data_IF_349153627725
#
_entry.id   IF_349153627725
#
_cell.length_a   1.000
_cell.length_b   1.000
_cell.length_c   1.000
_cell.angle_alpha   90.00
_cell.angle_beta   90.00
_cell.angle_gamma   90.00
#
_symmetry.space_group_name_H-M   'P 1'
#
loop_
_entity.id
_entity.type
_entity.pdbx_description
1 polymer ?
#
# COMPACT_ATOMS: atom_id res chain seq x y z
N UNK A 1 -50.03 -32.82 9.74
CA UNK A 1 -49.04 -32.94 10.71
C UNK A 1 -48.34 -32.50 9.75
N UNK A 2 -47.48 -30.83 9.77
CA UNK A 2 -46.56 -30.25 9.24
C UNK A 2 -45.38 -30.14 10.42
N UNK A 3 -44.29 -30.87 10.08
CA UNK A 3 -43.25 -30.59 10.87
C UNK A 3 -42.85 -29.11 10.96
N UNK A 4 -42.13 -28.27 12.15
CA UNK A 4 -41.63 -27.37 12.33
C UNK A 4 -40.21 -27.83 12.01
N UNK A 5 -38.83 -27.50 11.21
CA UNK A 5 -38.08 -27.28 11.35
C UNK A 5 -37.86 -26.14 11.94
N UNK A 6 -37.27 -26.23 13.39
CA UNK A 6 -36.78 -25.27 13.66
C UNK A 6 -35.37 -24.86 13.16
N UNK A 7 -35.21 -23.26 12.98
CA UNK A 7 -33.70 -23.04 12.62
C UNK A 7 -32.31 -23.55 12.93
N UNK A 8 -31.72 -24.15 12.36
CA UNK A 8 -30.85 -24.07 12.64
C UNK A 8 -29.87 -23.57 13.55
N UNK A 9 -29.19 -24.07 14.36
CA UNK A 9 -28.20 -23.28 14.75
C UNK A 9 -27.45 -21.85 14.43
N UNK A 10 -27.62 -20.91 14.12
CA UNK A 10 -26.84 -19.78 14.33
C UNK A 10 -25.52 -20.00 15.18
N UNK A 11 -24.05 -19.92 14.44
CA UNK A 11 -23.28 -20.27 15.22
C UNK A 11 -22.99 -19.21 16.52
N UNK A 12 -23.39 -19.35 17.37
CA UNK A 12 -23.31 -18.12 18.61
C UNK A 12 -21.88 -17.73 18.85
N UNK A 13 -20.78 -18.14 17.47
CA UNK A 13 -19.47 -17.47 17.55
C UNK A 13 -19.45 -16.09 16.23
N UNK A 14 -20.30 -15.95 15.71
CA UNK A 14 -20.12 -15.14 14.40
C UNK A 14 -20.64 -14.00 14.62
N UNK A 15 -19.64 -13.11 15.37
CA UNK A 15 -19.29 -12.01 15.20
C UNK A 15 -19.44 -10.81 14.16
N UNK A 16 -19.05 -11.48 13.00
CA UNK A 16 -19.11 -10.44 11.88
C UNK A 16 -19.51 -10.93 10.84
N UNK A 17 -20.11 -10.27 9.92
CA UNK A 17 -21.24 -10.65 8.80
C UNK A 17 -20.48 -10.77 7.68
N UNK A 18 -19.06 -9.98 7.62
CA UNK A 18 -18.48 -10.34 6.38
C UNK A 18 -17.68 -11.43 6.59
N UNK A 19 -17.22 -12.58 6.13
CA UNK A 19 -16.86 -13.47 6.39
C UNK A 19 -15.10 -13.26 6.44
N UNK A 20 -14.36 -12.67 5.89
CA UNK A 20 -12.74 -12.17 5.87
C UNK A 20 -12.74 -11.29 7.56
N UNK A 21 -13.67 -10.40 7.80
CA UNK A 21 -13.25 -10.11 8.93
C UNK A 21 -13.89 -10.90 10.23
N UNK A 22 -14.55 -12.13 9.84
CA UNK A 22 -14.73 -13.55 10.71
C UNK A 22 -13.84 -14.01 10.79
N UNK A 23 -13.36 -14.33 9.57
CA UNK A 23 -11.48 -15.58 9.61
C UNK A 23 -10.29 -14.63 10.62
N UNK A 24 -10.40 -13.27 10.84
CA UNK A 24 -9.81 -12.24 11.13
C UNK A 24 -9.62 -12.27 12.69
N UNK A 25 -11.42 -12.70 13.21
CA UNK A 25 -11.68 -12.72 14.49
C UNK A 25 -11.30 -13.57 14.78
N UNK A 26 -11.77 -14.59 14.34
CA UNK A 26 -11.41 -16.08 14.60
C UNK A 26 -10.19 -16.70 14.82
N UNK A 27 -8.92 -15.76 14.13
CA UNK A 27 -7.04 -16.03 14.27
C UNK A 27 -6.85 -14.98 15.50
N UNK A 28 -8.14 -14.46 15.72
CA UNK A 28 -7.38 -13.26 17.46
C UNK A 28 -6.76 -12.30 16.63
N UNK A 29 -7.24 -11.65 15.58
CA UNK A 29 -6.04 -11.12 14.89
C UNK A 29 -6.48 -9.18 14.83
N UNK A 30 -8.05 -9.55 14.86
CA UNK A 30 -9.10 -8.10 15.44
C UNK A 30 -9.80 -8.99 16.80
N UNK A 31 -10.10 -7.52 17.40
CA UNK A 31 -11.10 -8.02 18.61
C UNK A 31 -12.61 -7.41 18.39
N UNK A 32 -12.65 -6.09 17.67
CA UNK A 32 -13.76 -5.35 17.43
C UNK A 32 -13.65 -4.14 16.27
N UNK A 33 -14.80 -3.84 15.11
CA UNK A 33 -14.44 -2.63 14.31
C UNK A 33 -15.21 -1.26 15.88
N UNK A 34 -14.07 -0.75 15.36
CA UNK A 34 -14.16 0.89 16.04
C UNK A 34 -15.06 2.08 15.40
N UNK A 35 -14.46 1.78 14.17
CA UNK A 35 -15.19 3.10 13.68
C UNK A 35 -14.66 3.12 11.96
N UNK A 36 -15.40 3.37 10.80
CA UNK A 36 -14.93 3.82 9.29
C UNK A 36 -14.07 4.84 9.31
N UNK A 37 -12.86 4.66 8.99
CA UNK A 37 -12.06 5.47 8.14
C UNK A 37 -12.33 6.25 7.45
N UNK A 38 -12.68 5.87 5.66
CA UNK A 38 -12.75 5.75 4.63
C UNK A 38 -13.97 4.55 3.87
N UNK A 39 -14.77 5.27 3.06
CA UNK A 39 -15.33 4.42 2.12
C UNK A 39 -15.26 5.15 0.64
N UNK A 40 -14.60 4.20 0.08
CA UNK A 40 -13.95 4.64 -1.31
C UNK A 40 -14.54 3.54 -2.63
N UNK A 41 -14.10 3.76 -3.54
CA UNK A 41 -14.82 2.93 -4.74
C UNK A 41 -14.27 1.33 -4.88
N UNK A 42 -13.49 1.30 -4.32
CA UNK A 42 -12.20 0.34 -4.31
C UNK A 42 -12.32 -0.58 -3.51
N UNK A 43 -12.49 0.29 -2.41
CA UNK A 43 -11.95 -0.13 -0.39
C UNK A 43 -12.84 0.56 0.59
N UNK A 44 -13.21 -0.20 1.43
CA UNK A 44 -13.64 0.49 2.58
C UNK A 44 -12.52 0.48 3.82
N UNK A 45 -12.34 1.11 4.60
CA UNK A 45 -11.35 1.49 5.63
C UNK A 45 -11.64 1.35 6.74
N UNK A 46 -11.59 0.66 8.16
CA UNK A 46 -12.10 0.43 8.99
C UNK A 46 -10.56 0.12 10.09
N UNK A 47 -10.51 1.27 11.35
CA UNK A 47 -10.29 0.59 12.69
C UNK A 47 -10.89 -0.06 13.55
N UNK A 48 -9.98 -1.06 13.87
CA UNK A 48 -10.13 -2.40 14.48
C UNK A 48 -8.92 -2.54 15.81
N UNK A 49 -9.91 -3.18 16.92
CA UNK A 49 -9.11 -2.81 18.02
C UNK A 49 -8.33 -4.50 17.75
N UNK A 50 -7.38 -4.46 18.66
CA UNK A 50 -6.34 -5.65 18.25
C UNK A 50 -5.45 -5.35 19.61
N UNK A 51 -5.27 -6.67 19.96
CA UNK A 51 -3.76 -7.23 20.94
C UNK A 51 -2.26 -7.43 20.03
N UNK A 52 -2.57 -7.05 19.15
CA UNK A 52 -1.22 -7.03 18.13
C UNK A 52 -0.51 -5.82 18.05
N UNK A 53 -0.95 -5.02 18.25
CA UNK A 53 -0.96 -3.49 18.01
C UNK A 53 -0.14 -2.50 19.42
N UNK A 54 0.64 -1.67 19.36
CA UNK A 54 1.38 -1.30 20.72
C UNK A 54 0.23 -0.20 21.11
N UNK A 55 -0.52 -0.01 20.42
CA UNK A 55 -1.62 1.23 20.80
C UNK A 55 -3.05 0.76 20.67
N UNK A 56 -2.87 -0.61 20.55
CA UNK A 56 -4.17 -1.64 20.71
C UNK A 56 -5.35 -1.21 19.13
N UNK A 57 -4.50 -1.03 18.43
CA UNK A 57 -5.75 -0.19 16.82
C UNK A 57 -4.56 -0.93 15.85
N UNK A 58 -5.44 -1.38 14.90
CA UNK A 58 -5.11 -1.75 13.54
C UNK A 58 -6.17 -1.54 11.89
N UNK A 59 -5.43 -1.38 11.12
CA UNK A 59 -6.42 -0.92 9.94
C UNK A 59 -6.81 -2.24 9.31
N UNK A 60 -8.03 -2.49 9.41
CA UNK A 60 -8.74 -3.49 8.29
C UNK A 60 -8.91 -2.47 6.94
N UNK A 61 -8.13 -3.06 5.45
CA UNK A 61 -8.46 -2.12 4.47
C UNK A 61 -9.35 -3.66 3.52
N UNK A 62 -10.87 -3.30 3.76
CA UNK A 62 -11.86 -4.58 3.00
C UNK A 62 -12.08 -3.08 1.52
N UNK A 63 -11.82 -4.67 0.82
CA UNK A 63 -11.81 -4.43 -0.90
C UNK A 63 -12.79 -4.58 -1.49
N UNK A 64 -13.62 -3.91 -2.38
CA UNK A 64 -14.93 -4.09 -2.80
C UNK A 64 -14.71 -4.97 -4.03
N UNK A 65 -15.95 -5.85 -4.31
CA UNK A 65 -15.60 -6.46 -5.69
C UNK A 65 -15.23 -5.69 -6.75
N UNK A 66 -14.33 -6.50 -7.59
CA UNK A 66 -14.03 -5.71 -8.71
C UNK A 66 -14.95 -5.73 -9.53
N UNK A 67 -16.49 -6.32 -9.91
CA UNK A 67 -17.06 -5.74 -10.82
C UNK A 67 -17.35 -4.38 -10.46
N UNK A 68 -17.38 -3.34 -9.46
CA UNK A 68 -17.46 -2.33 -9.09
C UNK A 68 -16.32 -1.08 -9.59
N UNK A 69 -15.23 -1.77 -9.22
CA UNK A 69 -14.10 -1.35 -9.37
C UNK A 69 -13.38 -1.15 -10.94
N UNK A 70 -13.37 0.04 -11.58
CA UNK A 70 -13.20 0.73 -12.21
C UNK A 70 -10.99 2.02 -12.50
N UNK A 71 -10.58 0.72 -12.84
CA UNK A 71 -8.96 1.39 -12.59
C UNK A 71 -8.70 2.04 -13.81
N UNK A 72 -8.32 3.60 -13.98
CA UNK A 72 -8.08 4.21 -15.21
C UNK A 72 -6.62 3.67 -15.36
N UNK A 73 -6.26 3.24 -16.31
CA UNK A 73 -5.31 2.71 -16.77
C UNK A 73 -4.47 1.67 -16.72
N UNK A 74 -5.50 0.40 -16.19
CA UNK A 74 -4.92 -0.82 -15.17
C UNK A 74 -3.84 -1.48 -16.00
N UNK A 75 -4.46 -1.37 -17.30
CA UNK A 75 -3.31 -2.23 -18.19
C UNK A 75 -1.71 -1.98 -18.49
N UNK A 76 -1.52 -0.81 -18.16
CA UNK A 76 -0.27 -0.23 -17.63
C UNK A 76 0.65 -1.10 -16.71
N UNK A 77 0.01 -1.16 -15.76
CA UNK A 77 0.17 -1.91 -14.14
C UNK A 77 0.15 -2.99 -14.32
N UNK A 78 -0.59 -3.88 -15.41
CA UNK A 78 -0.72 -5.43 -15.42
C UNK A 78 0.29 -5.96 -16.07
N UNK A 79 1.32 -4.97 -17.05
CA UNK A 79 2.10 -5.42 -17.88
C UNK A 79 3.19 -5.75 -16.83
N UNK A 80 3.39 -6.74 -17.01
CA UNK A 80 4.56 -8.16 -16.58
C UNK A 80 4.13 -8.40 -15.50
N UNK A 81 2.66 -8.55 -14.94
CA UNK A 81 2.61 -9.94 -14.19
C UNK A 81 1.95 -11.08 -14.80
N UNK A 82 2.54 -12.08 -13.97
CA UNK A 82 2.14 -13.25 -14.99
C UNK A 82 1.12 -13.65 -13.69
N UNK A 83 0.17 -14.65 -14.55
CA UNK A 83 -0.41 -15.54 -13.62
C UNK A 83 -0.16 -17.45 -14.16
N UNK A 84 0.32 -17.90 -13.05
CA UNK A 84 0.95 -18.88 -13.13
C UNK A 84 0.06 -20.18 -13.60
N UNK A 85 -1.57 -20.03 -14.07
CA UNK A 85 -2.28 -20.83 -14.30
C UNK A 85 -3.13 -20.74 -15.66
N UNK A 86 -2.60 -21.20 -16.89
CA UNK A 86 -3.54 -20.82 -18.05
C UNK A 86 -5.03 -20.27 -18.02
N UNK A 87 -5.34 -21.60 -17.35
CA UNK A 87 -7.40 -21.90 -16.70
C UNK A 87 -7.70 -20.72 -16.43
N UNK A 88 -6.96 -20.02 -15.12
CA UNK A 88 -7.14 -19.23 -14.11
C UNK A 88 -7.10 -18.17 -14.87
N UNK A 89 -6.01 -17.68 -15.94
CA UNK A 89 -5.83 -16.60 -16.85
C UNK A 89 -7.04 -16.86 -17.69
N UNK A 90 -7.32 -17.61 -18.36
CA UNK A 90 -8.75 -17.41 -19.28
C UNK A 90 -9.87 -17.51 -18.17
N UNK A 91 -9.96 -17.76 -17.43
CA UNK A 91 -11.46 -17.54 -16.21
C UNK A 91 -11.47 -16.02 -16.65
N UNK A 92 -10.35 -15.29 -15.99
CA UNK A 92 -10.00 -13.79 -15.94
C UNK A 92 -10.59 -13.02 -17.13
N UNK A 93 -9.84 -13.63 -18.33
CA UNK A 93 -10.21 -12.94 -19.33
C UNK A 93 -11.74 -12.95 -19.75
N UNK A 94 -12.66 -13.96 -19.48
CA UNK A 94 -13.80 -14.45 -20.01
C UNK A 94 -14.25 -13.64 -18.91
N UNK A 95 -14.29 -12.84 -17.80
CA UNK A 95 -14.94 -11.93 -16.39
C UNK A 95 -15.43 -13.09 -16.22
N UNK A 96 -15.70 -14.56 -16.20
CA UNK A 96 -16.30 -15.14 -15.15
C UNK A 96 -16.63 -15.41 -13.90
N UNK A 97 -17.35 -15.53 -12.88
CA UNK A 97 -17.41 -14.87 -11.35
C UNK A 97 -16.43 -15.61 -10.64
N UNK A 98 -15.91 -17.17 -10.37
CA UNK A 98 -14.65 -17.51 -10.49
C UNK A 98 -13.21 -16.43 -11.09
N UNK A 99 -13.18 -16.38 -12.10
CA UNK A 99 -12.41 -15.57 -12.82
C UNK A 99 -12.20 -13.65 -11.91
N UNK A 100 -13.43 -13.53 -11.71
CA UNK A 100 -13.21 -12.00 -10.95
C UNK A 100 -13.28 -12.43 -9.83
N UNK A 101 -13.27 -13.66 -8.85
CA UNK A 101 -13.04 -13.26 -7.28
C UNK A 101 -11.56 -14.07 -7.17
N UNK A 102 -10.78 -14.81 -7.96
CA UNK A 102 -9.79 -14.88 -8.47
C UNK A 102 -8.40 -13.75 -8.60
N UNK A 103 -9.35 -13.00 -9.40
CA UNK A 103 -8.38 -11.63 -9.87
C UNK A 103 -8.42 -10.63 -8.77
N UNK A 104 -9.33 -10.54 -7.84
CA UNK A 104 -9.70 -10.07 -6.86
C UNK A 104 -8.94 -10.56 -5.32
N UNK A 105 -8.84 -11.72 -5.56
CA UNK A 105 -7.52 -12.25 -4.07
C UNK A 105 -6.13 -12.19 -5.01
N UNK A 106 -5.85 -12.07 -6.17
CA UNK A 106 -4.22 -11.62 -6.61
C UNK A 106 -4.40 -10.36 -6.53
N UNK A 107 -4.75 -9.25 -6.37
CA UNK A 107 -4.81 -8.30 -6.45
C UNK A 107 -4.79 -7.86 -4.69
N UNK A 108 -5.38 -8.06 -3.99
CA UNK A 108 -5.12 -7.95 -2.64
C UNK A 108 -3.80 -8.89 -2.03
N UNK A 109 -3.52 -9.78 -2.41
CA UNK A 109 -2.24 -10.71 -2.86
C UNK A 109 -1.07 -9.94 -2.86
N UNK A 110 -1.11 -9.33 -4.02
CA UNK A 110 -0.10 -8.48 -4.66
C UNK A 110 0.12 -7.07 -3.80
N UNK A 111 -1.00 -6.76 -3.09
CA UNK A 111 -0.97 -4.99 -2.82
C UNK A 111 0.24 -5.31 -1.21
N UNK A 112 -0.55 -6.23 -0.85
CA UNK A 112 0.05 -7.19 0.60
C UNK A 112 1.77 -7.33 0.47
N UNK A 113 1.81 -8.24 -0.86
CA UNK A 113 3.21 -8.93 -0.60
C UNK A 113 4.18 -7.59 -1.27
N UNK A 114 3.33 -6.62 -2.10
CA UNK A 114 4.21 -5.06 -2.27
C UNK A 114 4.44 -4.12 -0.77
N UNK A 115 3.28 -4.27 0.10
CA UNK A 115 3.69 -3.06 1.36
C UNK A 115 4.58 -4.21 2.25
N UNK A 116 4.73 -5.44 2.46
CA UNK A 116 5.63 -6.56 3.05
C UNK A 116 6.76 -6.14 2.81
N UNK A 117 7.03 -6.15 1.18
CA UNK A 117 8.41 -5.64 0.47
C UNK A 117 8.96 -4.41 1.19
N UNK A 118 7.81 -3.35 1.20
CA UNK A 118 8.61 -2.12 1.00
C UNK A 118 9.11 -1.89 2.95
N UNK A 119 7.99 -2.33 2.93
CA UNK A 119 8.65 -2.43 4.90
C UNK A 119 9.66 -3.16 5.10
N UNK A 120 10.00 -3.86 4.46
CA UNK A 120 10.91 -5.03 4.96
C UNK A 120 12.02 -4.20 4.52
N UNK A 121 12.13 -3.42 3.37
CA UNK A 121 13.11 -2.44 2.65
C UNK A 121 13.39 -1.21 3.89
N UNK A 122 12.85 -0.38 4.86
CA UNK A 122 12.91 0.07 5.64
C UNK A 122 12.34 1.39 5.04
N UNK A 123 11.55 1.34 4.22
CA UNK A 123 10.48 2.71 3.41
C UNK A 123 9.38 2.68 4.88
N UNK A 124 8.88 4.09 5.03
CA UNK A 124 8.33 4.45 5.33
C UNK A 124 7.13 4.52 5.10
N UNK A 125 6.06 3.27 5.61
CA UNK A 125 5.22 2.86 5.15
C UNK A 125 4.08 2.16 6.31
N UNK A 126 2.98 2.02 6.53
CA UNK A 126 2.45 0.69 7.46
C UNK A 126 2.64 -0.26 7.44
N UNK A 127 2.82 -0.63 8.61
CA UNK A 127 3.39 -2.30 8.63
C UNK A 127 2.10 -3.19 8.56
N UNK A 128 2.32 -4.28 7.41
CA UNK A 128 1.66 -5.08 7.26
C UNK A 128 1.73 -5.93 8.76
N UNK A 129 0.44 -6.95 8.96
CA UNK A 129 0.20 -7.21 9.68
C UNK A 129 -0.25 -8.50 9.09
N UNK A 130 -1.59 -8.53 8.78
CA UNK A 130 -2.23 -9.77 8.19
C UNK A 130 -3.16 -9.82 6.85
N UNK A 131 -2.87 -10.81 6.11
CA UNK A 131 -4.29 -10.99 4.85
C UNK A 131 -5.37 -11.93 5.09
N UNK A 132 -6.47 -11.92 5.36
CA UNK A 132 -7.27 -13.00 4.81
C UNK A 132 -7.32 -13.94 4.38
N UNK A 133 -7.44 -14.76 4.16
CA UNK A 133 -6.80 -15.75 3.61
C UNK A 133 -8.03 -16.12 2.25
N UNK A 134 -9.71 -15.77 2.59
CA UNK A 134 -10.76 -15.37 1.94
C UNK A 134 -10.81 -14.35 0.92
N UNK A 135 -9.71 -13.77 1.18
CA UNK A 135 -9.03 -12.94 -0.01
C UNK A 135 -9.59 -11.41 -0.32
N UNK A 136 -10.42 -10.77 0.97
CA UNK A 136 -10.64 -9.38 0.53
C UNK A 136 -10.06 -8.12 1.68
N UNK A 137 -9.83 -8.48 2.57
CA UNK A 137 -9.32 -7.74 3.42
C UNK A 137 -7.39 -7.57 3.92
N UNK A 138 -7.09 -6.21 4.25
CA UNK A 138 -5.67 -6.72 4.95
C UNK A 138 -5.19 -6.04 5.77
N UNK A 139 -5.00 -6.48 6.51
CA UNK A 139 -4.98 -6.10 8.00
C UNK A 139 -3.43 -5.04 8.33
N UNK A 140 -3.30 -3.86 8.68
CA UNK A 140 -1.62 -3.16 8.65
C UNK A 140 -1.77 -2.13 10.18
N UNK A 141 -0.75 -1.55 10.68
CA UNK A 141 -0.66 -0.74 11.20
C UNK A 141 -1.53 0.53 11.00
N UNK A 142 -1.83 0.95 12.51
CA UNK A 142 -2.97 2.22 12.24
C UNK A 142 -2.11 3.20 12.62
N UNK A 143 -2.06 3.95 11.45
CA UNK A 143 -1.07 5.21 11.95
C UNK A 143 -2.06 6.40 12.23
N UNK A 144 -1.80 6.65 13.97
CA UNK A 144 -2.76 7.57 14.37
C UNK A 144 -2.27 7.67 15.79
N UNK A 145 -3.20 7.70 16.64
CA UNK A 145 -3.62 7.79 18.03
C UNK A 145 -4.73 8.08 18.64
N UNK A 146 -5.34 7.87 19.80
CA UNK A 146 -6.73 7.81 20.46
C UNK A 146 -7.97 8.84 20.14
N UNK A 147 -6.60 10.41 19.47
CA UNK A 147 -7.62 11.22 19.18
C UNK A 147 -8.03 11.21 17.87
N UNK A 148 -7.27 10.28 16.85
CA UNK A 148 -7.57 9.77 15.36
C UNK A 148 -6.71 9.41 14.45
N UNK A 149 -6.81 9.35 13.27
CA UNK A 149 -6.35 8.49 12.29
C UNK A 149 -5.27 9.64 11.43
N UNK A 150 -3.88 9.69 11.65
CA UNK A 150 -3.22 10.39 10.98
C UNK A 150 -3.92 10.99 9.49
N UNK A 151 -3.29 12.61 9.13
CA UNK A 151 -4.05 12.76 8.21
C UNK A 151 -3.30 12.51 6.98
N UNK A 152 -4.10 12.60 5.38
CA UNK A 152 -3.01 12.51 4.69
C UNK A 152 -2.43 14.05 4.36
N UNK A 153 -1.30 14.28 3.64
CA UNK A 153 -0.67 15.14 3.89
C UNK A 153 -1.21 16.25 2.83
N UNK A 154 -1.77 15.81 1.95
CA UNK A 154 -2.92 16.53 0.84
C UNK A 154 -3.83 17.43 2.03
N UNK A 155 -4.36 16.73 2.93
CA UNK A 155 -5.84 18.07 3.93
C UNK A 155 -4.84 18.20 4.98
N UNK A 156 -3.49 18.66 5.75
CA UNK A 156 -3.40 19.21 6.42
C UNK A 156 -2.71 20.53 5.52
N UNK A 157 -2.93 22.09 7.34
CA UNK A 157 -1.86 23.54 6.30
C UNK A 157 -1.00 22.83 7.63
N UNK A 158 0.28 23.33 6.69
CA UNK A 158 1.91 23.09 7.34
C UNK A 158 2.35 24.66 7.36
N UNK A 159 3.04 24.96 7.95
CA UNK A 159 4.60 26.26 7.94
C UNK A 159 5.09 25.60 6.90
N UNK A 160 5.99 27.05 6.15
CA UNK A 160 6.89 26.69 5.37
C UNK A 160 8.10 25.35 5.50
N UNK A 161 8.58 25.27 6.75
CA UNK A 161 9.76 24.67 7.21
C UNK A 161 8.86 23.20 7.09
N UNK A 162 7.54 23.21 7.83
CA UNK A 162 6.76 21.89 7.25
C UNK A 162 6.76 21.40 6.06
N UNK A 163 6.29 22.09 5.32
CA UNK A 163 6.14 21.99 4.00
C UNK A 163 7.25 21.30 3.34
N UNK A 164 8.41 22.13 3.49
CA UNK A 164 9.58 21.56 2.56
C UNK A 164 10.96 20.55 3.81
N UNK A 165 10.25 20.41 4.68
CA UNK A 165 10.54 19.34 5.61
C UNK A 165 9.82 18.11 5.06
N UNK A 166 8.23 18.08 4.69
CA UNK A 166 7.64 16.93 3.82
C UNK A 166 7.62 16.75 2.68
N UNK A 167 8.73 17.74 1.39
CA UNK A 167 8.74 17.53 0.28
C UNK A 167 10.05 16.87 0.30
N UNK A 168 10.78 17.53 1.61
CA UNK A 168 12.18 16.55 0.94
C UNK A 168 12.12 14.83 1.38
N UNK A 169 11.61 14.41 2.50
CA UNK A 169 10.77 13.26 2.58
C UNK A 169 10.29 12.66 1.91
N UNK A 170 9.28 13.40 1.24
CA UNK A 170 8.64 12.53 -0.13
C UNK A 170 9.39 12.29 -1.30
N UNK A 171 10.26 13.07 -1.51
CA UNK A 171 11.87 12.98 -2.39
C UNK A 171 12.13 11.79 -1.98
N UNK A 172 12.95 11.63 -0.82
CA UNK A 172 13.46 10.11 -0.18
C UNK A 172 12.72 9.58 0.06
N UNK A 173 11.68 9.45 0.19
CA UNK A 173 10.68 8.18 0.01
C UNK A 173 10.47 7.43 -1.16
N UNK A 174 10.21 8.76 -2.39
CA UNK A 174 10.54 8.39 -3.88
C UNK A 174 11.90 7.63 -4.00
N UNK A 175 12.76 7.80 -3.80
CA UNK A 175 14.20 7.61 -4.03
C UNK A 175 14.19 6.12 -3.00
N UNK A 176 14.03 5.95 -1.92
CA UNK A 176 14.25 4.59 -1.17
C UNK A 176 13.16 3.52 -2.19
N UNK A 177 11.71 3.73 -2.59
CA UNK A 177 10.95 2.83 -3.02
C UNK A 177 11.60 2.52 -4.68
N UNK A 178 12.50 3.67 -5.18
CA UNK A 178 13.08 3.48 -6.58
C UNK A 178 14.27 2.27 -6.59
N UNK A 179 15.25 2.70 -5.41
CA UNK A 179 16.35 1.85 -5.01
C UNK A 179 15.92 0.59 -4.75
N UNK A 180 14.93 0.20 -4.25
CA UNK A 180 14.03 -1.50 -3.67
C UNK A 180 13.63 -2.20 -4.53
N UNK A 181 14.41 -0.86 -6.31
CA UNK A 181 13.29 -2.19 -7.48
C UNK A 181 12.02 -1.75 -7.72
N UNK A 182 11.39 -0.75 -7.10
CA UNK A 182 9.86 -0.45 -7.21
C UNK A 182 9.60 1.00 -7.84
N UNK A 183 8.16 1.31 -8.36
CA UNK A 183 7.50 2.26 -8.48
C UNK A 183 6.77 2.49 -8.17
N UNK A 184 5.67 3.50 -7.44
CA UNK A 184 4.64 3.35 -6.42
C UNK A 184 3.43 3.13 -7.63
N UNK A 185 3.67 4.03 -8.52
CA UNK A 185 2.41 4.25 -9.60
C UNK A 185 1.45 5.56 -9.46
N UNK A 186 1.47 5.70 -8.29
CA UNK A 186 0.17 6.58 -8.04
C UNK A 186 0.71 7.67 -6.72
N UNK A 187 2.32 8.30 -6.49
CA UNK A 187 2.66 9.10 -5.46
C UNK A 187 2.64 10.59 -5.77
N UNK A 188 1.75 10.95 -4.94
CA UNK A 188 0.92 12.39 -4.70
C UNK A 188 1.03 12.79 -2.73
N UNK A 189 0.68 13.54 -2.32
CA UNK A 189 0.22 13.82 -1.37
C UNK A 189 -0.80 13.48 -0.85
N UNK A 190 -1.74 13.09 -1.60
CA UNK A 190 -2.97 12.07 -1.67
C UNK A 190 -2.73 10.51 -0.93
N UNK A 191 -2.07 10.08 -1.21
CA UNK A 191 -1.20 8.34 -0.82
C UNK A 191 0.09 9.00 -0.02
N UNK A 192 0.61 9.88 0.74
CA UNK A 192 1.21 10.11 2.17
C UNK A 192 0.26 10.72 3.08
N UNK A 193 0.44 9.87 4.38
CA UNK A 193 -0.12 10.40 5.60
C UNK A 193 1.42 11.14 5.92
N UNK A 194 0.77 12.40 6.80
CA UNK A 194 1.25 13.33 7.84
C UNK A 194 1.50 12.96 9.30
N UNK A 195 2.35 12.67 9.93
CA UNK A 195 2.65 12.10 10.95
C UNK A 195 3.48 12.16 11.95
N UNK A 196 3.68 12.86 13.37
CA UNK A 196 5.00 13.22 14.34
C UNK A 196 6.23 13.74 13.02
N UNK A 197 5.82 15.05 12.33
CA UNK A 197 6.44 15.19 11.10
C UNK A 197 6.95 14.47 10.16
N UNK A 198 6.62 12.99 10.05
CA UNK A 198 6.86 12.22 9.12
C UNK A 198 6.09 11.77 8.22
N UNK A 199 6.57 11.82 6.79
CA UNK A 199 5.85 11.37 5.59
C UNK A 199 5.67 9.60 5.70
N UNK A 200 4.27 9.16 5.47
CA UNK A 200 4.28 7.54 5.83
C UNK A 200 3.45 7.26 4.41
N UNK A 201 3.78 6.57 3.33
CA UNK A 201 3.33 6.05 2.46
C UNK A 201 2.41 5.29 2.20
N UNK A 202 1.63 5.09 1.67
CA UNK A 202 0.32 4.63 1.70
C UNK A 202 -0.39 4.38 0.17
N UNK A 203 -1.10 3.53 -0.04
CA UNK A 203 -1.93 2.93 -1.51
C UNK A 203 -0.69 2.00 -2.51
N UNK A 204 -0.80 0.77 -2.15
CA UNK A 204 0.12 0.10 -3.27
C UNK A 204 -0.43 -0.47 -4.84
N UNK A 205 -1.44 -0.53 -4.69
CA UNK A 205 -2.43 -1.57 -5.49
C UNK A 205 -1.48 -0.94 -7.49
N UNK A 206 -1.08 0.04 -7.24
CA UNK A 206 -0.49 0.01 -8.86
C UNK A 206 1.10 0.10 -8.49
N UNK A 207 2.13 -0.23 -7.42
CA UNK A 207 3.57 -0.76 -7.27
C UNK A 207 3.51 -1.57 -8.38
N UNK A 208 4.63 -1.55 -9.45
CA UNK A 208 5.53 -2.23 -9.78
C UNK A 208 6.87 -2.14 -9.97
N UNK A 209 7.31 -3.80 -10.56
CA UNK A 209 8.70 -4.28 -10.37
C UNK A 209 9.20 -3.55 -11.62
N UNK A 210 10.46 -2.21 -11.43
CA UNK A 210 11.16 -1.68 -12.68
C UNK A 210 11.87 -3.06 -13.84
N UNK A 211 12.36 -4.26 -13.03
CA UNK A 211 12.84 -4.87 -13.97
C UNK A 211 11.58 -6.03 -14.98
N UNK A 212 10.48 -6.18 -14.22
CA UNK A 212 9.27 -6.64 -14.95
C UNK A 212 8.27 -5.65 -15.69
N UNK A 213 8.49 -4.49 -15.16
CA UNK A 213 7.63 -3.69 -16.51
C UNK A 213 8.21 -2.61 -17.47
N UNK A 214 7.83 -2.67 -18.76
CA UNK A 214 8.48 -1.96 -19.58
C UNK A 214 8.23 -0.38 -19.35
N UNK A 215 6.96 -0.36 -18.99
CA UNK A 215 6.50 1.03 -18.60
C UNK A 215 7.02 1.73 -17.68
N UNK A 216 7.74 0.98 -16.33
CA UNK A 216 8.45 1.38 -15.23
C UNK A 216 9.11 2.98 -15.04
N UNK A 217 9.55 2.94 -16.39
CA UNK A 217 10.65 4.67 -16.25
C UNK A 217 9.60 5.85 -16.62
N UNK A 218 8.15 5.65 -17.67
CA UNK A 218 7.51 6.26 -17.37
C UNK A 218 6.25 6.70 -16.45
N UNK A 219 6.10 5.61 -16.15
CA UNK A 219 5.00 5.36 -14.56
C UNK A 219 5.99 6.16 -13.58
N UNK A 220 7.17 6.17 -13.35
CA UNK A 220 8.55 6.70 -12.08
C UNK A 220 8.07 8.60 -12.63
N UNK A 221 8.62 8.58 -13.98
CA UNK A 221 8.51 10.54 -14.12
C UNK A 221 6.63 10.82 -13.88
N UNK A 222 5.11 10.12 -13.99
CA UNK A 222 4.44 10.28 -14.07
C UNK A 222 4.31 11.19 -12.37
N UNK A 223 5.01 9.86 -11.64
CA UNK A 223 4.76 9.86 -10.17
C UNK A 223 6.09 11.05 -9.95
N UNK A 224 7.22 11.34 -10.20
CA UNK A 224 7.69 13.11 -10.15
C UNK A 224 6.66 14.10 -10.05
N UNK A 225 6.57 14.19 -11.24
CA UNK A 225 5.04 15.00 -11.74
C UNK A 225 3.94 14.73 -10.76
N UNK A 226 3.78 14.06 -10.50
CA UNK A 226 2.26 14.20 -9.32
C UNK A 226 2.70 14.77 -8.30
N UNK A 227 4.07 14.40 -7.43
CA UNK A 227 4.16 14.92 -6.33
C UNK A 227 4.63 16.23 -6.47
N UNK A 228 5.29 17.09 -7.56
CA UNK A 228 5.49 18.28 -7.72
C UNK A 228 4.44 18.92 -7.83
N UNK A 229 2.99 18.34 -8.56
CA UNK A 229 1.85 19.23 -8.52
C UNK A 229 1.12 19.11 -7.69
N UNK A 230 1.15 18.08 -6.96
CA UNK A 230 0.64 18.15 -4.97
C UNK A 230 1.17 19.14 -4.47
N UNK A 231 2.68 19.33 -4.90
CA UNK A 231 3.24 20.46 -3.79
C UNK A 231 2.64 21.57 -4.01
N UNK A 232 2.40 22.08 -5.14
CA UNK A 232 2.04 23.47 -5.55
C UNK A 232 1.21 24.12 -4.42
N UNK A 233 0.12 23.85 -3.90
CA UNK A 233 -0.77 24.19 -2.78
C UNK A 233 0.43 24.59 -1.61
N UNK A 234 1.00 24.26 -1.22
CA UNK A 234 2.17 24.28 0.02
C UNK A 234 3.07 25.56 -0.79
N UNK A 235 2.97 25.84 -1.48
CA UNK A 235 4.08 26.86 -2.08
C UNK A 235 5.52 26.39 -2.15
N UNK A 236 5.45 25.17 -2.78
CA UNK A 236 6.57 24.64 -2.95
C UNK A 236 6.49 23.94 -4.43
N UNK A 237 7.75 24.89 -5.45
CA UNK A 237 7.67 24.90 -6.82
C UNK A 237 8.85 24.12 -7.20
N UNK A 238 8.78 23.04 -7.99
CA UNK A 238 9.94 22.11 -8.29
C UNK A 238 9.80 21.45 -9.40
N UNK A 239 10.96 21.16 -10.07
CA UNK A 239 10.75 20.90 -11.57
C UNK A 239 10.99 18.70 -11.12
N UNK A 240 9.95 18.14 -12.34
CA UNK A 240 10.13 16.83 -12.04
C UNK A 240 11.26 16.31 -12.49
N UNK A 241 12.34 17.27 -13.31
CA UNK A 241 13.52 16.58 -13.43
C UNK A 241 14.31 16.90 -12.33
N UNK A 242 14.65 17.28 -11.33
CA UNK A 242 14.92 18.01 -10.20
C UNK A 242 14.76 16.88 -9.02
N UNK A 243 13.52 16.32 -9.04
CA UNK A 243 13.05 15.19 -8.32
C UNK A 243 13.04 14.07 -8.39
N UNK A 244 13.56 13.91 -10.11
CA UNK A 244 14.35 12.45 -10.28
C UNK A 244 15.70 12.14 -10.14
N UNK A 245 16.05 13.54 -10.48
CA UNK A 245 17.72 13.38 -10.15
C UNK A 245 18.02 13.14 -8.51
N UNK A 246 16.95 13.78 -7.98
CA UNK A 246 17.47 13.55 -6.44
C UNK A 246 16.85 11.88 -5.75
N UNK A 247 15.63 11.65 -6.30
CA UNK A 247 15.24 10.22 -5.99
C UNK A 247 16.21 9.08 -6.57
N UNK A 248 17.17 9.30 -7.64
CA UNK A 248 17.58 8.89 -8.15
C UNK A 248 19.36 8.64 -7.55
N UNK A 249 19.61 9.85 -7.31
CA UNK A 249 20.75 10.12 -6.33
C UNK A 249 20.53 9.42 -4.54
N UNK A 250 19.29 8.77 -4.15
CA UNK A 250 18.87 7.97 -3.00
C UNK A 250 19.04 6.45 -2.94
N UNK A 251 18.42 6.12 -4.57
CA UNK A 251 18.44 4.99 -5.14
C UNK A 251 19.70 4.82 -5.14
N UNK A 252 20.73 4.69 -5.58
CA UNK A 252 22.55 4.70 -5.98
C UNK A 252 22.79 4.55 -4.49
N UNK A 253 22.59 5.05 -3.83
CA UNK A 253 23.22 5.00 -2.40
C UNK A 253 23.07 3.89 -1.46
N UNK A 254 21.00 3.63 -1.58
CA UNK A 254 20.81 2.10 -1.13
C UNK A 254 21.26 1.15 -1.52
N UNK A 255 21.15 1.24 -2.82
CA UNK A 255 21.96 -0.43 -3.90
C UNK A 255 23.29 -0.20 -3.60
N UNK A 256 24.24 0.36 -3.24
CA UNK A 256 25.58 0.62 -2.75
C UNK A 256 25.51 0.32 -1.48
N UNK A 257 24.91 0.33 -0.37
CA UNK A 257 24.93 0.53 0.68
C UNK A 257 24.38 -0.88 1.17
N UNK A 258 23.72 -1.33 0.54
CA UNK A 258 23.16 -3.07 0.54
C UNK A 258 24.23 -4.29 -0.48
N UNK A 259 24.51 -3.77 -1.44
CA UNK A 259 25.77 -4.15 -1.92
C UNK A 259 27.28 -4.52 -1.05
N UNK A 260 27.13 -3.22 -0.03
CA UNK A 260 28.37 -3.98 0.86
C UNK A 260 27.95 -4.44 1.72
N UNK A 261 26.96 -4.29 2.46
CA UNK A 261 26.39 -5.33 3.63
C UNK A 261 26.31 -6.71 3.45
N UNK A 262 25.82 -7.15 1.75
CA UNK A 262 26.10 -8.16 1.12
C UNK A 262 27.34 -8.85 0.55
N UNK A 263 28.69 -7.80 0.38
CA UNK A 263 29.84 -8.61 0.15
C UNK A 263 30.78 -8.73 0.86
N UNK A 264 30.83 -7.95 2.14
CA UNK A 264 31.34 -8.05 3.77
C UNK A 264 32.78 -6.31 2.95
N UNK A 265 32.20 -5.66 1.90
CA UNK A 265 33.45 -4.95 1.54
C UNK A 265 34.00 -4.06 2.80
N UNK A 266 35.49 -3.53 3.06
CA UNK A 266 35.84 -2.80 3.78
C UNK A 266 35.24 -1.17 3.47
N UNK A 267 35.11 -0.19 4.47
CA UNK A 267 34.08 0.94 3.92
C UNK A 267 35.27 1.75 3.33
N UNK A 268 36.15 1.61 3.27
CA UNK A 268 38.08 2.63 2.12
C UNK A 268 37.05 2.44 0.58
N UNK A 269 37.12 1.27 0.32
CA UNK A 269 36.22 1.16 -1.28
C UNK A 269 35.10 1.56 -1.77
N UNK A 270 34.19 2.35 -0.60
CA UNK A 270 32.93 3.18 -1.17
C UNK A 270 33.22 4.44 -1.13
N UNK A 271 34.45 5.03 -0.82
CA UNK A 271 34.89 6.42 -1.45
C UNK A 271 35.64 6.78 -2.59
N UNK A 272 35.99 6.08 -3.38
CA UNK A 272 36.60 5.64 -4.65
C UNK A 272 35.96 5.77 -5.93
N UNK A 273 34.36 5.13 -5.35
CA UNK A 273 33.05 4.42 -6.22
C UNK A 273 32.18 5.29 -6.39
N UNK A 274 32.08 6.68 -5.22
CA UNK A 274 31.59 7.61 -6.02
C UNK A 274 32.11 8.98 -6.33
#
# INVERSE_FOLDING_TARGET
MTENQKPEDADLNTKFADAALQELFERGLIIDLEWQLKSGKEATVYVCTSDHAENGLVVAKMYIDSRVRSFKNDAMYREGRHVESARLQKAIDQRSSTGVDAQNYLWVSEEFAQMTYLANAGIPVPKPLARSEIGSVILMEFIGDQDGAAPRLADVQLTKEQAQNAFEQSVRNLGLILGSGRVHGDYSTFNILWWQEKCIVIDFPQVVEIQANPRAQEILERDAAGLCRSFKHFGIRAEPSDVLRQARKVAREIVMARAYEEHNLPSFEMQEML
#
